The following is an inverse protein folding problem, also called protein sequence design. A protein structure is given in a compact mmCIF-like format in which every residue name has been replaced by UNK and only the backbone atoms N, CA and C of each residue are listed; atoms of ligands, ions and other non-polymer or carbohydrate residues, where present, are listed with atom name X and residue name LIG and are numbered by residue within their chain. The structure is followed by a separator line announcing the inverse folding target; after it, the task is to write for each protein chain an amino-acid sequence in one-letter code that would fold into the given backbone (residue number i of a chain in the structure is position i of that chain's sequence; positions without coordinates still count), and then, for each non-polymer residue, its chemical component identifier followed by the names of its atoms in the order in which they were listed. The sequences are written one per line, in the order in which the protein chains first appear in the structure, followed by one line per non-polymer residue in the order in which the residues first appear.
data_IF_277122296624
#
_entry.id   IF_277122296624
#
_cell.length_a   1.000
_cell.length_b   1.000
_cell.length_c   1.000
_cell.angle_alpha   90.00
_cell.angle_beta   90.00
_cell.angle_gamma   90.00
#
_symmetry.space_group_name_H-M   'P 1'
#
loop_
_entity.id
_entity.type
_entity.pdbx_description
1 polymer ?
#
# COMPACT_ATOMS: atom_id res chain seq x y z
N UNK A 1 -27.43 0.86 12.10
CA UNK A 1 -26.02 1.07 12.14
C UNK A 1 -25.42 1.54 11.22
N UNK A 2 -24.39 2.77 12.51
CA UNK A 2 -23.24 3.73 11.16
C UNK A 2 -22.11 2.93 11.80
N UNK A 3 -21.61 2.85 10.39
CA UNK A 3 -20.00 2.30 10.40
C UNK A 3 -18.67 3.76 10.29
N UNK A 4 -18.21 3.63 11.11
CA UNK A 4 -16.95 5.07 11.35
C UNK A 4 -15.80 4.47 11.58
N UNK A 5 -14.63 5.36 10.99
CA UNK A 5 -13.19 5.12 11.46
C UNK A 5 -12.53 5.52 12.36
N UNK A 6 -11.83 4.80 12.99
CA UNK A 6 -11.35 5.31 14.49
C UNK A 6 -10.53 6.85 14.45
N UNK A 7 -10.45 7.22 13.18
CA UNK A 7 -10.14 9.23 13.13
C UNK A 7 -11.47 9.77 12.16
N UNK A 8 -12.32 8.96 12.96
CA UNK A 8 -13.71 10.26 12.29
C UNK A 8 -13.52 11.23 13.31
N UNK A 9 -13.86 12.50 13.77
CA UNK A 9 -14.38 13.23 14.29
C UNK A 9 -15.08 12.80 15.57
N UNK A 10 -15.06 12.54 16.99
CA UNK A 10 -15.67 12.44 17.89
C UNK A 10 -16.77 12.79 18.09
N UNK A 11 -16.87 14.51 17.46
CA UNK A 11 -18.30 15.33 17.94
C UNK A 11 -19.49 14.21 17.06
N UNK A 12 -18.86 14.13 16.01
CA UNK A 12 -19.90 13.62 15.09
C UNK A 12 -20.35 12.03 15.60
N UNK A 13 -19.24 11.47 16.42
CA UNK A 13 -19.79 10.43 16.41
C UNK A 13 -20.65 10.10 18.09
N UNK A 14 -20.12 11.31 18.77
CA UNK A 14 -21.23 11.25 20.06
C UNK A 14 -22.27 11.94 19.92
N UNK A 15 -22.57 12.47 19.06
CA UNK A 15 -24.03 13.37 17.94
C UNK A 15 -25.04 12.27 17.14
N UNK A 16 -24.67 11.46 16.51
CA UNK A 16 -24.94 9.83 16.74
C UNK A 16 -25.36 9.28 17.48
N UNK A 17 -24.10 8.76 18.26
CA UNK A 17 -24.76 8.07 19.79
C UNK A 17 -26.03 8.71 20.22
N UNK A 18 -26.04 10.50 20.35
CA UNK A 18 -26.91 10.82 21.17
C UNK A 18 -28.18 10.64 20.81
N UNK A 19 -28.01 10.71 19.33
CA UNK A 19 -29.46 10.06 18.74
C UNK A 19 -29.73 8.71 18.78
N UNK A 20 -29.40 8.14 19.23
CA UNK A 20 -29.83 6.70 19.53
C UNK A 20 -29.08 6.17 18.48
N UNK A 21 -28.69 6.26 17.59
CA UNK A 21 -27.63 5.44 16.50
C UNK A 21 -26.52 4.74 17.10
N UNK A 22 -26.57 2.89 16.76
CA UNK A 22 -25.44 2.54 16.98
C UNK A 22 -24.22 2.84 16.56
N UNK A 23 -23.45 3.43 17.03
CA UNK A 23 -21.58 3.47 15.79
C UNK A 23 -20.88 1.70 16.01
N UNK A 24 -20.60 1.71 15.25
CA UNK A 24 -18.75 0.67 15.34
C UNK A 24 -18.45 1.24 14.70
N UNK A 25 -17.14 1.78 15.05
CA UNK A 25 -15.70 2.04 15.02
C UNK A 25 -14.83 1.30 14.60
N UNK A 26 -14.28 1.16 13.09
CA UNK A 26 -13.88 0.68 12.68
C UNK A 26 -12.03 1.06 12.42
N UNK A 27 -11.25 0.04 13.06
CA UNK A 27 -10.09 0.23 13.49
C UNK A 27 -9.53 0.45 12.05
N UNK A 28 -8.00 1.15 12.21
CA UNK A 28 -6.97 1.20 10.89
C UNK A 28 -5.98 0.22 11.16
N UNK A 29 -6.09 -1.09 10.04
CA UNK A 29 -5.33 -1.63 10.10
C UNK A 29 -3.69 -1.37 9.18
N UNK A 30 -2.59 -1.66 10.30
CA UNK A 30 -1.28 -1.50 9.58
C UNK A 30 -0.70 -2.78 8.92
N UNK A 31 -1.25 -4.23 9.16
CA UNK A 31 -0.68 -4.97 8.47
C UNK A 31 -2.02 -6.37 8.45
N UNK A 32 -1.53 -7.16 7.55
CA UNK A 32 -2.69 -8.34 6.92
C UNK A 32 -3.78 -8.95 8.31
N UNK A 33 -2.78 -9.01 8.96
CA UNK A 33 -3.60 -9.90 10.39
C UNK A 33 -4.68 -8.86 10.71
N UNK A 34 -4.15 -7.59 11.27
CA UNK A 34 -5.27 -6.75 11.81
C UNK A 34 -5.98 -6.41 10.71
N UNK A 35 -5.67 -6.59 9.21
CA UNK A 35 -7.03 -6.42 8.24
C UNK A 35 -7.79 -7.55 8.31
N UNK A 36 -7.50 -9.11 8.59
CA UNK A 36 -8.29 -10.34 8.72
C UNK A 36 -9.41 -9.96 9.64
N UNK A 37 -8.81 -9.79 11.11
CA UNK A 37 -9.59 -9.14 12.32
C UNK A 37 -10.44 -8.26 11.91
N UNK A 38 -9.99 -7.62 11.28
CA UNK A 38 -10.96 -6.09 10.64
C UNK A 38 -12.43 -6.37 10.20
N UNK A 39 -11.98 -7.37 9.02
CA UNK A 39 -13.21 -7.99 8.03
C UNK A 39 -13.94 -9.03 9.28
N UNK A 40 -13.41 -9.87 10.09
CA UNK A 40 -14.18 -10.75 10.71
C UNK A 40 -15.08 -9.97 11.76
N UNK A 41 -14.80 -8.70 12.21
CA UNK A 41 -15.34 -7.83 13.35
C UNK A 41 -16.57 -7.32 12.58
N UNK A 42 -16.35 -6.77 11.20
CA UNK A 42 -17.22 -6.21 10.44
C UNK A 42 -18.88 -6.96 9.92
N UNK A 43 -17.91 -7.89 9.64
CA UNK A 43 -19.20 -9.37 9.28
C UNK A 43 -19.68 -9.38 10.52
N UNK A 44 -19.68 -9.40 11.68
CA UNK A 44 -20.26 -9.57 12.99
C UNK A 44 -20.96 -8.61 13.64
N UNK A 45 -20.35 -7.01 13.22
CA UNK A 45 -20.86 -5.81 13.05
C UNK A 45 -22.42 -5.48 12.54
N UNK A 46 -22.09 -6.13 11.38
CA UNK A 46 -23.69 -6.08 10.35
C UNK A 46 -24.32 -7.28 10.40
N UNK A 47 -24.22 -8.04 11.10
CA UNK A 47 -25.11 -9.85 11.38
C UNK A 47 -24.84 -10.76 9.99
N UNK A 48 -23.28 -10.16 9.36
CA UNK A 48 -23.19 -11.15 8.53
C UNK A 48 -21.60 -11.77 8.43
N UNK A 49 -21.63 -12.59 10.08
CA UNK A 49 -20.27 -12.84 10.17
C UNK A 49 -19.77 -14.68 9.31
N UNK A 50 -20.95 -15.32 8.81
CA UNK A 50 -20.26 -16.29 7.55
C UNK A 50 -20.03 -15.94 6.70
N UNK A 51 -20.22 -14.56 6.07
CA UNK A 51 -19.84 -13.64 4.78
C UNK A 51 -18.27 -13.08 5.28
N UNK A 52 -18.03 -12.41 6.02
CA UNK A 52 -16.74 -12.08 7.09
C UNK A 52 -15.83 -13.37 6.82
N UNK A 53 -15.85 -14.19 7.41
CA UNK A 53 -15.24 -15.56 7.70
C UNK A 53 -14.98 -16.27 5.95
N UNK A 54 -15.73 -16.05 5.21
CA UNK A 54 -15.83 -16.45 4.22
C UNK A 54 -14.74 -15.69 2.93
N UNK A 55 -14.79 -13.90 3.54
CA UNK A 55 -13.85 -13.17 2.99
C UNK A 55 -12.53 -13.07 3.32
N UNK A 56 -12.45 -13.85 4.40
CA UNK A 56 -11.14 -13.88 5.36
C UNK A 56 -10.17 -15.56 4.63
N UNK A 57 -11.28 -16.43 4.50
CA UNK A 57 -10.81 -17.55 3.90
C UNK A 57 -10.15 -17.45 2.51
N UNK A 58 -10.95 -16.33 1.45
CA UNK A 58 -10.49 -16.16 -0.11
C UNK A 58 -9.51 -15.49 0.31
N UNK A 59 -9.23 -14.08 1.00
CA UNK A 59 -8.05 -13.51 1.12
C UNK A 59 -6.75 -14.48 1.43
N UNK A 60 -6.57 -15.72 2.48
CA UNK A 60 -5.62 -16.32 2.93
C UNK A 60 -5.63 -16.93 1.83
N UNK A 61 -6.54 -17.62 0.62
CA UNK A 61 -5.93 -18.75 -0.29
C UNK A 61 -5.06 -18.11 -1.76
N UNK A 62 -5.80 -16.61 -1.44
CA UNK A 62 -5.31 -15.72 -2.21
C UNK A 62 -3.85 -15.44 -2.02
N UNK A 63 -3.23 -15.10 -0.85
CA UNK A 63 -2.33 -14.87 -0.50
C UNK A 63 -1.32 -16.36 -0.36
N UNK A 64 -1.68 -16.72 -0.10
CA UNK A 64 -1.02 -18.21 0.08
C UNK A 64 -0.66 -18.15 -1.65
N UNK A 65 -1.71 -18.60 -2.67
CA UNK A 65 -1.08 -18.92 -4.06
C UNK A 65 0.07 -17.80 -4.36
N UNK A 66 -0.36 -16.28 -4.00
CA UNK A 66 1.00 -15.61 -4.40
C UNK A 66 2.52 -15.97 -3.37
N UNK A 67 2.40 -16.02 -2.34
CA UNK A 67 3.58 -16.47 -1.97
C UNK A 67 3.80 -17.67 -2.55
N UNK A 68 3.30 -18.78 -3.08
CA UNK A 68 3.68 -19.84 -3.76
C UNK A 68 4.76 -19.61 -5.04
N UNK A 69 4.49 -18.49 -5.52
CA UNK A 69 4.92 -17.68 -6.85
C UNK A 69 6.29 -17.09 -6.04
N UNK A 70 6.20 -15.82 -5.18
CA UNK A 70 7.01 -15.26 -4.71
C UNK A 70 8.46 -15.84 -4.29
N UNK A 71 8.21 -16.79 -3.33
CA UNK A 71 8.95 -17.62 -2.28
C UNK A 71 10.26 -18.17 -3.51
N UNK A 72 9.98 -17.80 -4.58
CA UNK A 72 11.14 -18.65 -5.90
C UNK A 72 12.38 -17.04 -5.66
N UNK A 73 11.72 -16.14 -5.50
CA UNK A 73 12.52 -14.80 -5.68
C UNK A 73 13.38 -15.04 -4.80
N UNK A 74 15.16 -15.62 -4.71
CA UNK A 74 16.06 -15.07 -4.13
C UNK A 74 16.36 -13.46 -3.05
N UNK A 75 16.64 -13.85 -2.28
CA UNK A 75 16.65 -12.57 -1.34
C UNK A 75 17.43 -11.43 -1.97
N UNK A 76 18.84 -11.92 -2.64
CA UNK A 76 19.51 -10.83 -3.27
C UNK A 76 19.05 -10.53 -4.45
N UNK A 77 17.73 -10.80 -5.21
CA UNK A 77 17.27 -10.39 -5.94
C UNK A 77 15.88 -9.68 -5.78
N UNK A 78 15.82 -9.30 -4.51
CA UNK A 78 14.72 -8.98 -4.13
C UNK A 78 14.71 -7.47 -4.38
N UNK A 79 13.58 -6.49 -5.17
CA UNK A 79 13.77 -5.19 -5.83
C UNK A 79 14.10 -4.56 -4.56
N UNK A 80 14.26 -3.82 -4.02
CA UNK A 80 14.45 -2.37 -3.24
C UNK A 80 13.53 -1.16 -3.95
N UNK A 81 12.70 -0.92 -3.31
CA UNK A 81 11.34 0.44 -4.19
C UNK A 81 11.12 1.33 -3.41
N UNK A 82 10.70 2.20 -3.89
CA UNK A 82 10.61 3.88 -3.16
C UNK A 82 9.38 3.82 -3.84
N UNK A 83 8.01 4.10 -2.95
CA UNK A 83 6.73 4.65 -3.33
C UNK A 83 6.13 6.16 -3.20
N UNK A 84 5.79 6.79 -4.24
CA UNK A 84 5.49 8.29 -4.41
C UNK A 84 3.89 7.80 -3.92
N UNK A 85 3.89 9.16 -3.14
CA UNK A 85 2.65 10.04 -3.52
C UNK A 85 2.89 11.16 -4.40
N UNK A 86 2.04 12.62 -4.61
CA UNK A 86 2.00 13.58 -5.28
C UNK A 86 2.50 14.51 -4.02
N UNK A 87 3.46 14.43 -3.10
CA UNK A 87 3.78 14.81 -2.13
C UNK A 87 5.44 14.77 -1.52
N UNK A 88 5.49 13.36 -1.00
CA UNK A 88 6.68 12.93 -0.78
C UNK A 88 6.68 11.15 -0.85
N UNK A 89 7.91 10.56 -0.75
CA UNK A 89 7.95 8.71 -0.62
C UNK A 89 6.86 8.83 0.76
N UNK A 90 6.62 7.53 0.95
CA UNK A 90 5.69 6.82 1.77
C UNK A 90 6.11 5.62 1.70
N UNK A 91 5.48 4.66 3.34
CA UNK A 91 5.84 3.42 3.28
C UNK A 91 7.08 3.30 4.85
N UNK A 92 6.41 4.58 5.88
CA UNK A 92 7.09 3.97 6.80
C UNK A 92 7.70 2.51 7.10
N UNK A 93 7.98 2.29 8.16
CA UNK A 93 8.07 0.97 8.47
C UNK A 93 7.27 0.66 9.37
N UNK A 94 6.67 -0.36 9.41
CA UNK A 94 5.31 -1.08 10.30
C UNK A 94 3.66 -0.29 10.01
N UNK A 95 4.09 0.78 9.09
CA UNK A 95 2.46 0.74 8.19
C UNK A 95 1.92 0.18 6.98
N UNK A 96 1.05 0.08 6.62
CA UNK A 96 -0.22 -0.74 5.45
C UNK A 96 0.80 -0.85 4.23
N UNK A 97 1.64 0.06 4.16
CA UNK A 97 2.30 -0.06 2.84
C UNK A 97 3.75 -0.83 2.89
N UNK A 98 4.03 -0.54 3.88
CA UNK A 98 5.31 -1.34 4.38
C UNK A 98 4.77 -3.04 4.54
N UNK A 99 3.54 -3.40 5.07
CA UNK A 99 3.25 -4.65 5.07
C UNK A 99 2.80 -4.99 3.75
N UNK A 100 2.24 -4.84 2.82
CA UNK A 100 2.07 -4.53 1.62
C UNK A 100 3.47 -5.11 0.34
N UNK A 101 4.58 -4.52 0.65
CA UNK A 101 5.38 -4.59 -0.29
C UNK A 101 6.14 -5.48 0.01
N UNK A 102 6.48 -5.85 1.65
CA UNK A 102 7.14 -6.96 2.41
C UNK A 102 6.32 -8.47 1.65
N UNK A 103 4.84 -8.59 1.79
CA UNK A 103 4.21 -9.45 1.61
C UNK A 103 4.33 -9.95 0.12
N UNK A 104 4.72 -8.84 -0.88
CA UNK A 104 5.27 -8.98 -2.35
C UNK A 104 6.19 -9.03 -2.47
N UNK A 105 7.30 -9.20 -1.59
CA UNK A 105 8.36 -9.89 -1.57
C UNK A 105 9.34 -8.71 -2.02
N UNK A 106 9.26 -7.22 -1.81
CA UNK A 106 9.68 -6.06 -2.04
C UNK A 106 10.60 -5.38 -0.85
N UNK A 107 11.55 -4.94 -1.22
CA UNK A 107 12.53 -4.32 0.10
C UNK A 107 12.06 -3.01 0.03
N UNK A 108 11.12 -2.24 1.12
CA UNK A 108 10.44 -1.11 1.20
C UNK A 108 11.70 0.08 1.43
N UNK A 109 12.26 0.96 0.74
CA UNK A 109 13.38 1.01 0.90
C UNK A 109 13.02 2.28 1.97
N UNK A 110 11.91 3.26 2.14
CA UNK A 110 11.51 4.07 3.12
C UNK A 110 11.47 3.88 4.74
N UNK A 111 11.57 2.30 4.56
CA UNK A 111 11.33 1.48 5.93
C UNK A 111 12.88 1.14 6.42
N UNK A 112 13.48 1.56 5.53
CA UNK A 112 15.07 1.18 5.69
C UNK A 112 15.82 2.15 6.61
N UNK A 113 15.13 3.53 6.20
CA UNK A 113 15.30 4.99 7.32
C UNK A 113 14.84 5.14 8.82
N UNK A 114 16.38 5.50 9.48
CA UNK A 114 15.86 5.45 10.96
C UNK A 114 15.05 6.16 11.43
N UNK A 115 14.35 5.85 12.13
CA UNK A 115 13.06 6.48 12.95
C UNK A 115 13.64 7.84 13.42
N UNK A 116 15.33 8.13 13.78
CA UNK A 116 15.79 9.44 14.56
C UNK A 116 15.91 10.65 13.04
N UNK A 117 15.78 9.69 12.07
CA UNK A 117 15.54 10.70 10.98
C UNK A 117 14.41 11.01 10.39
N UNK A 118 13.08 10.46 10.84
CA UNK A 118 11.93 10.32 9.64
C UNK A 118 11.34 11.15 10.58
N UNK A 119 10.87 12.21 9.12
CA UNK A 119 10.38 13.71 9.32
C UNK A 119 8.75 13.62 8.90
N UNK A 120 7.85 14.27 8.79
CA UNK A 120 6.94 14.30 8.22
C UNK A 120 6.63 14.39 6.26
N UNK A 121 8.01 14.45 6.25
CA UNK A 121 8.12 13.94 4.74
C UNK A 121 9.48 13.75 4.34
N UNK A 122 9.69 12.34 3.48
CA UNK A 122 11.37 11.86 3.16
C UNK A 122 11.81 13.05 2.47
N UNK A 123 12.69 13.60 2.65
CA UNK A 123 13.59 14.12 1.64
C UNK A 123 14.33 13.27 0.73
N UNK A 124 14.48 14.18 -0.38
CA UNK A 124 15.20 14.02 -1.83
C UNK A 124 16.53 13.03 -1.53
N UNK A 125 17.54 13.57 -0.72
CA UNK A 125 18.81 13.35 -0.06
C UNK A 125 18.04 11.74 0.22
N UNK A 126 17.54 11.98 1.02
CA UNK A 126 16.92 10.26 1.84
C UNK A 126 16.80 8.81 0.55
N UNK A 127 16.17 9.65 -0.33
CA UNK A 127 15.82 8.93 -1.63
C UNK A 127 16.79 8.38 -2.22
N UNK A 128 18.05 9.51 -2.57
CA UNK A 128 19.12 9.45 -2.86
C UNK A 128 20.13 8.08 -2.47
N UNK A 129 19.93 8.14 -0.55
CA UNK A 129 20.66 7.51 -0.51
C UNK A 129 19.92 6.05 0.04
N UNK A 130 19.02 6.16 -0.46
CA UNK A 130 18.08 4.62 -0.25
C UNK A 130 18.61 4.24 -1.89
N UNK A 131 18.68 4.77 -2.57
CA UNK A 131 19.58 4.40 -4.23
C UNK A 131 18.47 3.09 -4.77
N UNK A 132 16.80 3.17 -4.79
CA UNK A 132 16.01 2.16 -5.04
C UNK A 132 16.51 1.62 -6.44
N UNK A 133 15.99 0.78 -6.81
CA UNK A 133 15.76 0.02 -7.95
C UNK A 133 14.61 0.35 -8.72
N UNK A 134 13.54 0.51 -8.19
CA UNK A 134 12.42 0.94 -8.81
C UNK A 134 11.98 1.95 -7.75
N UNK A 135 11.31 3.32 -8.67
CA UNK A 135 10.28 3.93 -8.08
C UNK A 135 8.80 3.71 -8.95
N UNK A 136 8.05 3.59 -7.69
CA UNK A 136 6.49 3.48 -7.62
C UNK A 136 5.73 4.74 -7.43
N UNK A 137 5.25 5.32 -8.96
CA UNK A 137 4.21 6.69 -8.95
C UNK A 137 3.46 6.53 -8.59
N UNK A 138 2.74 7.63 -8.33
CA UNK A 138 0.88 7.92 -8.05
C UNK A 138 0.28 7.74 -9.54
N UNK A 139 -0.98 7.35 -9.83
CA UNK A 139 -1.58 7.38 -10.79
C UNK A 139 -2.89 8.16 -10.39
N UNK A 140 -3.27 8.56 -8.97
CA UNK A 140 -4.92 9.10 -8.28
C UNK A 140 -4.82 10.40 -9.65
N UNK A 141 -6.04 10.19 -10.06
CA UNK A 141 -6.35 11.80 -10.60
C UNK A 141 -8.03 11.17 -11.02
N UNK A 142 -8.66 11.82 -9.29
CA UNK A 142 -9.79 11.29 -9.33
C UNK A 142 -10.91 12.73 -9.72
N UNK A 143 -10.38 13.88 -9.32
CA UNK A 143 -11.00 14.81 -9.74
C UNK A 143 -10.10 15.68 -10.99
N UNK A 144 -9.74 15.17 -11.82
CA UNK A 144 -8.62 15.36 -12.77
C UNK A 144 -7.60 16.56 -12.80
N UNK A 145 -7.86 17.11 -11.19
CA UNK A 145 -6.46 18.21 -10.66
C UNK A 145 -5.38 17.47 -10.37
N UNK A 146 -5.25 16.14 -10.80
CA UNK A 146 -3.36 15.80 -10.67
C UNK A 146 -3.19 16.20 -12.01
N UNK A 147 -1.63 16.76 -12.41
CA UNK A 147 -1.01 16.73 -13.75
C UNK A 147 -0.30 15.23 -13.40
N UNK A 148 -0.36 14.00 -13.57
CA UNK A 148 0.50 12.66 -13.60
C UNK A 148 1.39 12.59 -14.41
N UNK A 149 1.14 13.60 -15.89
CA UNK A 149 2.25 13.52 -17.04
C UNK A 149 3.73 14.19 -16.22
N UNK A 150 3.40 15.48 -15.60
CA UNK A 150 4.15 16.52 -15.51
C UNK A 150 4.77 15.93 -14.03
N UNK A 151 3.90 15.41 -12.86
CA UNK A 151 4.48 14.55 -12.22
C UNK A 151 5.56 13.95 -12.65
N UNK A 152 5.30 13.32 -13.35
CA UNK A 152 6.21 12.06 -14.33
C UNK A 152 7.81 12.65 -14.64
N UNK A 153 7.29 13.45 -15.49
CA UNK A 153 8.17 14.62 -16.12
C UNK A 153 9.08 15.19 -15.13
N UNK A 154 8.85 15.61 -13.79
CA UNK A 154 9.12 16.29 -12.64
C UNK A 154 10.68 15.17 -11.68
N UNK A 155 9.59 13.61 -11.76
CA UNK A 155 10.78 13.01 -11.34
C UNK A 155 11.94 12.09 -11.65
N UNK A 156 11.36 12.39 -13.20
CA UNK A 156 12.14 11.54 -14.16
C UNK A 156 13.72 12.25 -14.85
N UNK A 157 13.04 13.43 -14.53
CA UNK A 157 14.04 14.87 -15.06
C UNK A 157 15.10 15.54 -13.73
N UNK A 158 14.55 15.13 -12.40
CA UNK A 158 14.89 16.12 -11.31
C UNK A 158 16.38 15.24 -11.34
N UNK A 159 17.21 16.66 -11.26
CA UNK A 159 18.75 16.69 -11.45
C UNK A 159 19.10 15.66 -9.85
N UNK A 160 18.18 15.77 -8.47
CA UNK A 160 18.85 14.98 -7.80
C UNK A 160 18.82 13.89 -7.72
N UNK A 161 18.01 12.74 -8.77
CA UNK A 161 17.71 11.70 -9.10
C UNK A 161 18.13 10.98 -10.06
N UNK A 162 18.92 11.88 -10.56
CA UNK A 162 19.87 11.21 -11.97
C UNK A 162 20.36 10.44 -11.92
N UNK A 163 21.48 10.11 -10.43
CA UNK A 163 21.99 9.16 -10.46
C UNK A 163 21.85 7.54 -9.52
N UNK A 164 20.19 7.53 -9.30
CA UNK A 164 19.47 6.52 -8.83
C UNK A 164 19.27 5.82 -9.49
N UNK A 165 19.13 4.68 -8.97
CA UNK A 165 18.98 3.25 -10.17
C UNK A 165 17.93 3.17 -10.80
N UNK A 166 16.78 3.51 -10.08
CA UNK A 166 15.34 3.87 -10.52
C UNK A 166 15.59 4.68 -11.95
N UNK A 167 16.15 5.72 -12.13
CA UNK A 167 15.98 6.75 -12.86
C UNK A 167 17.25 6.19 -14.41
N UNK A 168 18.48 5.69 -13.53
CA UNK A 168 19.56 5.43 -14.45
C UNK A 168 18.96 4.22 -15.69
N UNK A 169 18.32 3.89 -15.05
CA UNK A 169 17.78 2.22 -15.83
C UNK A 169 16.25 2.63 -15.96
N UNK A 170 15.91 3.69 -16.24
CA UNK A 170 14.32 3.99 -16.32
C UNK A 170 13.30 3.06 -15.86
N UNK A 171 13.34 2.71 -14.59
CA UNK A 171 12.42 1.89 -13.78
C UNK A 171 11.84 2.55 -13.20
N UNK A 172 10.81 2.93 -13.83
CA UNK A 172 9.24 3.82 -13.26
C UNK A 172 8.61 2.94 -13.12
N UNK A 173 7.46 2.66 -12.86
CA UNK A 173 6.76 1.56 -12.57
C UNK A 173 5.02 2.35 -11.99
N UNK A 174 4.27 1.93 -12.30
CA UNK A 174 2.96 2.83 -12.18
C UNK A 174 1.78 1.58 -11.18
N UNK A 175 1.30 1.88 -10.01
CA UNK A 175 0.48 0.54 -9.57
C UNK A 175 -0.81 1.57 -9.52
N UNK A 176 -2.05 1.51 -9.39
CA UNK A 176 -3.46 2.06 -8.89
C UNK A 176 -3.50 2.79 -7.56
N UNK A 177 -3.75 3.80 -7.45
CA UNK A 177 -3.75 3.83 -6.07
C UNK A 177 -4.99 3.59 -5.21
N UNK A 178 -5.71 2.69 -6.21
CA UNK A 178 -6.96 2.55 -5.75
C UNK A 178 -6.71 1.02 -4.95
N UNK A 179 -5.77 0.82 -5.04
CA UNK A 179 -4.67 -0.50 -4.13
C UNK A 179 -3.88 0.00 -3.14
N UNK A 180 -3.29 1.31 -3.49
CA UNK A 180 -2.43 1.47 -2.90
C UNK A 180 -2.66 2.35 -1.33
N UNK A 181 -4.33 2.66 -1.14
CA UNK A 181 -4.86 3.04 0.17
C UNK A 181 -6.00 1.91 0.51
N UNK A 182 -6.32 0.89 -0.45
CA UNK A 182 -7.09 -0.04 0.41
C UNK A 182 -6.62 -0.31 2.05
N UNK A 183 -8.42 -0.52 2.79
CA UNK A 183 -7.78 -1.02 4.21
C UNK A 183 -9.11 -1.72 3.74
N UNK A 184 -9.43 -2.72 3.41
CA UNK A 184 -10.44 -3.58 3.29
C UNK A 184 -9.88 -5.03 2.63
N UNK A 185 -10.80 -6.27 2.21
CA UNK A 185 -10.53 -7.60 1.84
C UNK A 185 -9.64 -7.42 0.36
N UNK A 186 -9.90 -5.62 0.03
CA UNK A 186 -9.38 -5.60 -1.55
C UNK A 186 -7.25 -5.68 -0.92
N UNK A 187 -7.26 -5.93 0.18
CA UNK A 187 -5.90 -5.53 0.16
C UNK A 187 -4.86 -6.82 -0.70
N UNK A 188 -5.44 -8.28 -0.82
CA UNK A 188 -4.82 -8.46 -1.50
C UNK A 188 -4.46 -8.53 -3.28
N UNK A 189 -5.69 -7.83 -3.59
CA UNK A 189 -5.34 -7.16 -4.74
C UNK A 189 -3.78 -6.00 -4.94
N UNK A 190 -3.97 -5.15 -3.61
CA UNK A 190 -2.89 -4.20 -3.56
C UNK A 190 -1.75 -5.19 -3.89
N UNK A 191 -1.57 -6.54 -2.94
CA UNK A 191 -0.39 -7.00 -2.56
C UNK A 191 -0.25 -7.58 -4.16
N UNK A 192 -0.60 -8.38 -5.08
CA UNK A 192 -0.38 -8.66 -6.17
C UNK A 192 0.00 -7.62 -7.20
N UNK A 193 -0.82 -6.81 -7.08
CA UNK A 193 -0.52 -5.50 -7.84
C UNK A 193 1.01 -4.81 -7.86
N UNK A 194 1.09 -4.78 -6.73
CA UNK A 194 2.60 -4.39 -6.41
C UNK A 194 3.94 -5.66 -7.17
N UNK A 195 3.69 -6.61 -7.06
CA UNK A 195 4.06 -7.87 -7.14
C UNK A 195 4.48 -7.99 -8.37
N UNK A 196 3.00 -7.77 -9.61
CA UNK A 196 3.06 -7.88 -10.84
C UNK A 196 3.81 -6.45 -11.52
N UNK A 197 3.76 -5.48 -10.90
CA UNK A 197 4.21 -4.11 -11.24
C UNK A 197 5.89 -4.43 -11.32
N UNK A 198 6.41 -5.12 -10.10
CA UNK A 198 7.72 -5.11 -10.03
C UNK A 198 8.77 -6.93 -10.01
N UNK A 199 7.63 -7.31 -10.30
CA UNK A 199 8.54 -8.96 -10.64
C UNK A 199 7.20 -9.51 -11.73
N UNK A 200 6.79 -8.27 -13.40
CA UNK A 200 6.01 -9.36 -13.99
C UNK A 200 6.63 -10.63 -14.67
N UNK A 201 7.77 -10.87 -14.74
CA UNK A 201 8.18 -12.03 -15.06
C UNK A 201 7.55 -13.55 -14.51
N UNK A 202 7.52 -13.28 -12.86
CA UNK A 202 6.89 -14.19 -12.28
C UNK A 202 5.14 -14.92 -12.88
N UNK A 203 4.62 -13.65 -13.28
CA UNK A 203 2.95 -13.70 -13.75
C UNK A 203 2.51 -13.78 -15.40
N UNK A 204 4.01 -14.28 -15.80
CA UNK A 204 3.48 -14.54 -17.43
C UNK A 204 2.82 -15.88 -17.63
N UNK A 205 2.05 -15.48 -18.27
CA UNK A 205 1.00 -16.61 -19.09
C UNK A 205 -0.19 -15.96 -17.87
N UNK A 206 -0.73 -15.32 -16.98
CA UNK A 206 -1.73 -14.96 -16.38
C UNK A 206 -2.65 -14.02 -17.19
N UNK A 207 -3.38 -14.32 -17.76
CA UNK A 207 -4.32 -13.16 -18.86
C UNK A 207 -4.96 -12.45 -17.57
N UNK A 208 -4.82 -11.03 -18.11
CA UNK A 208 -5.71 -9.96 -16.92
C UNK A 208 -6.58 -9.96 -16.83
#
# INVERSE_FOLDING_TARGET
LVVATTASNNEIIHSLEALGLKVYLAGRPKNYEQMRVKVLKLGEAVGEKAKGEELVKQMDERIAKLESKLCKIPDDKRKTVVAFNFISAMGRKGDLIDNMLNMAHINNGVAQIPNEFMTSYVSKEQVVRINPDIFLLPTWNYDNRQDIEGYLNRVQNDPAYKDVKAIKNNQIKFVSDKYRYVASHYIVDAVENFAKAVYPEYFRGEKS
#
